data_IF_121335599607
#
_entry.id   IF_121335599607
#
_cell.length_a   1.000
_cell.length_b   1.000
_cell.length_c   1.000
_cell.angle_alpha   90.00
_cell.angle_beta   90.00
_cell.angle_gamma   90.00
#
_symmetry.space_group_name_H-M   'P 1'
#
loop_
_entity.id
_entity.type
_entity.pdbx_description
1 polymer ?
#
# COMPACT_ATOMS: atom_id res chain seq x y z
N UNK A 1 -11.69 -20.39 5.84
CA UNK A 1 -12.39 -19.52 4.95
C UNK A 1 -10.86 -18.28 5.84
N UNK A 2 -10.82 -17.42 5.17
CA UNK A 2 -9.46 -16.69 6.34
C UNK A 2 -10.36 -15.89 7.18
N UNK A 3 -10.10 -15.38 8.37
CA UNK A 3 -11.04 -14.53 9.87
C UNK A 3 -10.08 -13.01 9.54
N UNK A 4 -10.97 -12.37 9.52
CA UNK A 4 -10.74 -10.81 9.65
C UNK A 4 -10.32 -10.98 11.00
N UNK A 5 -9.32 -10.69 10.98
CA UNK A 5 -8.46 -10.29 12.72
C UNK A 5 -8.56 -8.68 13.39
N UNK A 6 -8.27 -7.52 12.17
CA UNK A 6 -8.45 -6.14 11.96
C UNK A 6 -9.16 -5.52 10.81
N UNK A 7 -9.28 -4.26 11.09
CA UNK A 7 -9.94 -3.42 10.10
C UNK A 7 -9.60 -2.17 10.75
N UNK A 8 -8.13 -1.42 10.46
CA UNK A 8 -7.87 -0.27 10.79
C UNK A 8 -7.22 0.57 10.02
N UNK A 9 -8.09 1.74 9.86
CA UNK A 9 -7.97 2.81 8.53
C UNK A 9 -7.85 2.24 7.77
N UNK A 10 -8.73 1.63 6.40
CA UNK A 10 -8.73 0.76 5.24
C UNK A 10 -7.62 -0.53 5.48
N UNK A 11 -6.83 -0.53 6.22
CA UNK A 11 -6.05 -2.20 6.51
C UNK A 11 -6.45 -3.14 7.16
N UNK A 12 -7.43 -3.74 5.91
CA UNK A 12 -7.97 -5.13 6.47
C UNK A 12 -7.04 -5.97 6.52
N UNK A 13 -6.67 -7.02 7.96
CA UNK A 13 -6.10 -8.03 8.40
C UNK A 13 -6.59 -8.84 8.82
N UNK A 14 -6.30 -10.35 7.69
CA UNK A 14 -7.11 -11.63 8.48
C UNK A 14 -5.34 -12.19 9.12
N UNK A 15 -6.13 -13.42 9.27
CA UNK A 15 -5.54 -14.46 9.95
C UNK A 15 -4.26 -14.93 9.26
N UNK A 16 -4.21 -15.31 8.22
CA UNK A 16 -3.35 -15.52 7.37
C UNK A 16 -2.52 -14.57 6.52
N UNK A 17 -3.05 -13.21 6.81
CA UNK A 17 -1.76 -12.05 6.89
C UNK A 17 -0.70 -12.08 7.80
N UNK A 18 -1.56 -12.61 9.20
CA UNK A 18 -0.54 -12.39 10.31
C UNK A 18 1.00 -13.99 10.31
N UNK A 19 0.22 -14.50 10.02
CA UNK A 19 1.31 -15.89 9.81
C UNK A 19 2.39 -15.66 8.85
N UNK A 20 2.33 -14.39 7.64
CA UNK A 20 3.56 -13.76 7.21
C UNK A 20 4.30 -13.27 7.61
N UNK A 21 4.07 -12.67 8.82
CA UNK A 21 5.06 -11.94 10.11
C UNK A 21 6.02 -12.89 10.29
N UNK A 22 6.07 -14.78 10.05
CA UNK A 22 6.69 -15.30 11.01
C UNK A 22 8.08 -14.90 9.92
N UNK A 23 9.13 -15.23 10.15
CA UNK A 23 10.70 -15.17 9.36
C UNK A 23 10.61 -16.70 8.37
N UNK A 24 10.93 -15.37 6.68
CA UNK A 24 11.08 -16.75 6.07
C UNK A 24 9.62 -16.92 5.24
N UNK A 25 8.55 -15.53 5.36
CA UNK A 25 7.92 -15.61 4.85
C UNK A 25 7.47 -14.59 4.23
N UNK A 26 7.11 -14.52 3.22
CA UNK A 26 6.99 -13.43 2.03
C UNK A 26 5.54 -12.19 2.60
N UNK A 27 6.01 -11.33 2.93
CA UNK A 27 4.94 -9.92 3.60
C UNK A 27 4.04 -9.90 1.69
N UNK A 28 2.39 -9.34 2.16
CA UNK A 28 1.92 -9.22 1.19
C UNK A 28 1.06 -7.43 0.97
N UNK A 29 0.48 -7.44 -0.02
CA UNK A 29 0.10 -5.53 0.13
C UNK A 29 -0.61 -5.38 1.09
N UNK A 30 -1.16 -6.61 1.92
CA UNK A 30 -2.29 -5.96 3.24
C UNK A 30 -0.72 -6.02 4.17
N UNK A 31 -0.11 -6.68 4.40
CA UNK A 31 0.87 -6.57 5.80
C UNK A 31 1.66 -5.06 5.27
N UNK A 32 2.32 -5.09 4.07
CA UNK A 32 2.48 -3.37 4.11
C UNK A 32 1.78 -2.36 4.01
N UNK A 33 0.55 -2.39 3.86
CA UNK A 33 -0.38 -1.30 3.87
C UNK A 33 -0.85 -1.34 5.67
N UNK A 34 -0.84 -2.01 5.98
CA UNK A 34 -1.28 -2.67 7.50
C UNK A 34 -0.57 -1.36 8.53
N UNK A 35 1.17 -2.00 7.84
CA UNK A 35 2.27 -0.98 8.67
C UNK A 35 2.65 0.93 8.22
N UNK A 36 2.27 0.58 6.86
CA UNK A 36 1.92 1.83 6.42
C UNK A 36 0.42 2.42 7.30
N UNK A 37 -0.27 2.11 7.33
CA UNK A 37 -1.18 2.85 8.06
C UNK A 37 -0.85 3.07 9.49
N UNK A 38 -0.28 1.88 10.18
CA UNK A 38 0.38 2.71 11.60
C UNK A 38 1.54 3.48 11.87
N UNK A 39 2.07 3.54 10.24
CA UNK A 39 2.96 4.49 10.50
C UNK A 39 2.51 5.87 10.53
N UNK A 40 1.56 5.97 9.10
CA UNK A 40 0.40 7.23 9.55
C UNK A 40 -0.29 7.76 10.53
N UNK A 41 -0.82 6.88 11.32
CA UNK A 41 -1.99 7.18 12.44
C UNK A 41 -0.99 6.99 13.85
N UNK A 42 0.02 5.87 14.54
CA UNK A 42 0.64 6.25 15.37
C UNK A 42 1.53 6.77 15.57
N UNK A 43 2.80 6.86 14.64
CA UNK A 43 3.84 6.91 14.37
C UNK A 43 4.10 8.43 14.18
N UNK A 44 3.20 8.87 12.96
CA UNK A 44 3.11 10.27 12.25
C UNK A 44 2.35 11.24 12.53
N UNK A 45 1.48 10.34 13.96
CA UNK A 45 0.02 10.93 13.79
C UNK A 45 -0.04 12.66 13.45
N UNK A 46 0.93 13.38 13.69
CA UNK A 46 0.46 14.79 13.44
C UNK A 46 1.38 15.31 12.64
N UNK A 47 1.85 14.43 11.35
CA UNK A 47 2.34 15.01 9.99
C UNK A 47 1.42 15.04 9.12
N UNK A 48 0.99 15.39 8.65
CA UNK A 48 0.14 15.62 7.50
C UNK A 48 0.57 15.82 5.55
N UNK A 49 2.40 15.88 5.91
CA UNK A 49 2.83 16.00 5.11
C UNK A 49 3.61 14.90 4.15
N UNK A 50 3.64 13.76 4.92
CA UNK A 50 4.11 12.19 5.01
C UNK A 50 2.80 11.67 4.32
N UNK A 51 3.05 11.12 3.22
CA UNK A 51 2.07 10.13 2.19
C UNK A 51 2.25 8.84 1.97
N UNK A 52 1.89 7.94 2.95
CA UNK A 52 2.24 6.28 2.71
C UNK A 52 1.03 5.66 1.78
N UNK A 53 1.51 5.52 0.28
CA UNK A 53 0.97 4.65 -0.56
C UNK A 53 0.29 3.63 -0.67
N UNK A 54 -0.92 3.26 -0.73
CA UNK A 54 -1.30 1.84 -0.45
C UNK A 54 -0.86 0.94 -1.47
N UNK A 55 0.02 -0.33 -1.80
CA UNK A 55 0.26 -1.15 -2.31
C UNK A 55 -1.29 -1.79 -4.09
N UNK A 56 -1.50 -1.75 -3.59
CA UNK A 56 -3.03 -1.27 -4.52
C UNK A 56 -3.20 -0.30 -5.34
N UNK A 57 -3.25 1.09 -4.88
CA UNK A 57 -2.90 2.28 -5.37
C UNK A 57 -1.65 1.89 -6.87
N UNK A 58 -0.38 1.34 -6.21
CA UNK A 58 0.75 1.50 -6.48
C UNK A 58 0.23 0.88 -8.24
N UNK A 59 -0.19 -1.19 -7.65
CA UNK A 59 -0.39 -1.60 -8.79
C UNK A 59 -1.03 -1.30 -9.94
N UNK A 60 -2.65 -0.19 -9.12
CA UNK A 60 -3.54 0.51 -9.86
C UNK A 60 -2.90 1.03 -11.06
N UNK A 61 -1.97 2.11 -10.31
CA UNK A 61 -0.91 3.18 -11.26
C UNK A 61 0.05 2.50 -12.37
N UNK A 62 0.68 1.19 -12.03
CA UNK A 62 1.10 0.48 -13.01
C UNK A 62 0.63 -0.42 -14.06
N UNK A 63 -0.53 -0.62 -13.89
CA UNK A 63 -1.45 -1.75 -14.79
C UNK A 63 -2.66 -1.58 -14.91
N UNK A 64 -2.86 -0.33 -14.92
CA UNK A 64 -4.76 0.48 -15.11
C UNK A 64 -4.21 1.76 -15.76
N UNK A 65 -3.14 2.24 -15.07
CA UNK A 65 -3.09 3.78 -16.10
C UNK A 65 -2.52 3.48 -17.43
N UNK A 66 -3.30 3.92 -18.65
CA UNK A 66 -2.96 3.95 -19.54
C UNK A 66 -2.20 5.16 -20.11
N UNK A 67 -2.55 6.36 -19.96
CA UNK A 67 -2.09 7.32 -20.21
C UNK A 67 -1.65 8.34 -19.35
N UNK A 68 -1.16 9.50 -19.43
CA UNK A 68 -0.78 10.91 -18.51
C UNK A 68 -2.08 11.75 -18.25
N UNK A 69 -3.49 11.18 -18.59
CA UNK A 69 -4.53 12.16 -17.81
C UNK A 69 -5.16 11.43 -16.55
N UNK A 70 -4.94 9.83 -16.89
CA UNK A 70 -5.26 8.86 -15.95
C UNK A 70 -3.74 8.89 -14.79
N UNK A 71 -2.90 9.55 -14.76
CA UNK A 71 -1.63 9.53 -14.26
C UNK A 71 -1.78 11.05 -12.74
N UNK A 72 -2.02 11.90 -13.90
CA UNK A 72 -2.35 13.53 -13.50
C UNK A 72 -3.38 13.35 -12.79
N UNK A 73 -4.61 12.57 -12.91
CA UNK A 73 -5.70 12.33 -11.79
C UNK A 73 -5.52 11.62 -10.67
N UNK A 74 -5.29 10.60 -10.74
CA UNK A 74 -4.52 10.11 -9.57
C UNK A 74 -3.74 10.99 -8.26
N UNK A 75 -2.53 11.61 -9.18
CA UNK A 75 -1.86 12.64 -8.67
C UNK A 75 -2.63 13.81 -7.88
N UNK A 76 -3.69 14.03 -8.69
CA UNK A 76 -4.77 15.40 -7.73
C UNK A 76 -5.18 14.29 -6.52
N UNK A 77 -6.08 13.15 -6.81
CA UNK A 77 -6.52 12.51 -5.77
C UNK A 77 -5.65 12.35 -4.42
N UNK A 78 -4.46 12.37 -4.83
CA UNK A 78 -3.64 11.66 -3.75
C UNK A 78 -3.28 12.89 -3.18
N UNK A 79 -3.28 14.32 -3.75
CA UNK A 79 -2.47 15.64 -3.41
C UNK A 79 -1.07 15.52 -3.11
N UNK A 80 -0.29 14.53 -4.49
CA UNK A 80 1.05 14.74 -3.85
C UNK A 80 1.67 15.86 -4.23
N UNK A 81 1.10 17.43 -4.76
CA UNK A 81 1.58 18.50 -4.64
C UNK A 81 1.77 19.08 -3.75
N UNK A 82 1.36 18.32 -2.22
CA UNK A 82 0.72 19.04 -1.04
C UNK A 82 1.53 18.11 0.23
N UNK A 83 2.86 17.01 -0.40
CA UNK A 83 3.52 16.42 0.26
C UNK A 83 4.74 16.52 0.10
N UNK A 84 5.12 16.68 1.63
CA UNK A 84 6.57 16.83 1.23
C UNK A 84 7.61 15.36 1.64
N UNK A 85 7.39 14.08 1.72
CA UNK A 85 7.89 12.75 1.54
C UNK A 85 6.32 11.95 1.00
N UNK A 86 6.79 11.39 0.16
CA UNK A 86 5.54 10.23 -0.40
C UNK A 86 6.78 8.85 -0.25
N UNK A 87 6.02 7.60 0.35
CA UNK A 87 6.07 6.17 0.63
C UNK A 87 5.94 5.97 -0.46
N UNK A 88 6.24 5.30 -1.71
CA UNK A 88 5.65 4.20 -2.34
C UNK A 88 5.89 2.63 -2.14
N UNK A 89 5.24 1.61 -1.72
CA UNK A 89 5.86 0.32 -1.94
C UNK A 89 5.77 -0.76 -3.61
N UNK A 90 7.30 -0.28 -3.83
CA UNK A 90 6.69 -1.12 -5.34
C UNK A 90 7.27 -2.55 -5.42
N UNK A 91 6.70 -3.22 -6.17
CA UNK A 91 6.45 -4.60 -6.42
C UNK A 91 6.95 -5.39 -7.53
N UNK A 92 8.07 -5.67 -7.85
CA UNK A 92 8.46 -6.58 -9.23
C UNK A 92 7.42 -7.33 -10.04
N UNK A 93 6.11 -7.60 -9.72
CA UNK A 93 4.81 -8.46 -10.65
C UNK A 93 4.89 -7.64 -11.83
N UNK A 94 4.80 -8.06 -13.22
CA UNK A 94 5.21 -7.72 -14.32
C UNK A 94 3.20 -7.28 -14.56
N UNK A 95 2.42 -7.82 -13.98
CA UNK A 95 0.56 -7.45 -13.88
C UNK A 95 0.10 -7.99 -12.91
N UNK A 96 -1.00 -7.37 -13.02
CA UNK A 96 -1.71 -7.76 -11.89
C UNK A 96 -2.05 -8.90 -11.07
N UNK A 97 -2.28 -10.02 -11.66
CA UNK A 97 -2.59 -11.34 -11.53
C UNK A 97 -1.53 -12.32 -10.99
N UNK A 98 -0.23 -11.48 -11.47
CA UNK A 98 1.22 -12.33 -10.87
C UNK A 98 1.67 -11.93 -9.42
N UNK A 99 1.93 -12.59 -8.43
CA UNK A 99 2.55 -12.70 -7.63
C UNK A 99 3.83 -12.25 -7.89
N UNK A 100 4.58 -11.10 -7.14
CA UNK A 100 5.69 -10.38 -7.18
C UNK A 100 6.79 -11.22 -6.44
N UNK A 101 7.98 -11.11 -6.71
CA UNK A 101 9.28 -11.93 -5.94
C UNK A 101 9.79 -10.76 -5.32
N UNK A 102 9.49 -9.32 -5.09
CA UNK A 102 10.43 -8.60 -4.63
C UNK A 102 9.50 -7.58 -4.32
N UNK A 103 9.74 -6.70 -3.38
CA UNK A 103 9.49 -5.36 -2.46
C UNK A 103 10.01 -4.45 -2.37
#
# INVERSE_FOLDING_TARGET
MPEQVLNYNDAVVYDTDIELFNPGCWLNDRCINFYFRHLEHCTFSSNTEFLFIDPAVVSFLMFQCSDSEDEEDLGRALGLDQRSLIFIPVNDASHQLQQGSHW
#
